data_IF_907812702232
#
_entry.id   IF_907812702232
#
_cell.length_a   1.000
_cell.length_b   1.000
_cell.length_c   1.000
_cell.angle_alpha   90.00
_cell.angle_beta   90.00
_cell.angle_gamma   90.00
#
_symmetry.space_group_name_H-M   'P 1'
#
loop_
_entity.id
_entity.type
_entity.pdbx_description
1 polymer ?
#
# COMPACT_ATOMS: atom_id res chain seq x y z
N UNK A 1 -20.96 5.14 9.84
CA UNK A 1 -22.06 4.24 8.88
C UNK A 1 -21.73 2.94 9.18
N UNK A 2 -20.95 2.14 9.79
CA UNK A 2 -22.09 0.77 10.23
C UNK A 2 -22.24 0.79 11.43
N UNK A 3 -21.74 1.69 12.30
CA UNK A 3 -22.51 2.00 13.35
C UNK A 3 -24.26 2.41 13.59
N UNK A 4 -24.14 3.31 12.15
CA UNK A 4 -25.86 3.42 11.70
C UNK A 4 -26.29 1.94 11.59
N UNK A 5 -25.74 1.34 10.76
CA UNK A 5 -26.13 -0.06 9.71
C UNK A 5 -26.86 -0.78 11.58
N UNK A 6 -25.38 -0.90 12.52
CA UNK A 6 -25.96 -1.99 13.41
C UNK A 6 -27.17 -1.47 14.60
N UNK A 7 -27.24 -0.14 14.46
CA UNK A 7 -28.20 0.13 15.18
C UNK A 7 -29.85 -0.27 14.99
N UNK A 8 -29.72 -0.23 13.29
CA UNK A 8 -30.64 -0.38 12.18
C UNK A 8 -31.39 -1.96 12.15
N UNK A 9 -30.31 -3.35 13.10
CA UNK A 9 -29.95 -4.31 13.23
C UNK A 9 -29.87 -5.15 11.64
N UNK A 10 -29.20 -4.02 10.45
CA UNK A 10 -28.47 -4.37 9.34
C UNK A 10 -26.99 -4.61 9.83
N UNK A 11 -26.57 -6.15 9.17
CA UNK A 11 -25.41 -6.70 9.93
C UNK A 11 -25.15 -7.08 8.03
N UNK A 12 -24.44 -6.58 7.63
CA UNK A 12 -24.72 -7.15 6.03
C UNK A 12 -22.47 -7.08 6.08
N UNK A 13 -21.77 -8.21 5.10
CA UNK A 13 -20.95 -8.08 4.95
C UNK A 13 -20.34 -6.71 4.24
N UNK A 14 -19.12 -6.17 5.24
CA UNK A 14 -18.59 -5.07 5.32
C UNK A 14 -17.09 -5.03 4.26
N UNK A 15 -16.93 -4.36 3.67
CA UNK A 15 -16.02 -4.51 2.55
C UNK A 15 -15.27 -2.92 2.79
N UNK A 16 -13.29 -2.62 2.71
CA UNK A 16 -13.73 -1.48 2.55
C UNK A 16 -11.80 -1.26 2.10
N UNK A 17 -11.92 -0.05 2.09
CA UNK A 17 -10.09 0.29 1.16
C UNK A 17 -9.08 0.62 2.61
N UNK A 18 -7.95 0.71 2.31
CA UNK A 18 -6.86 0.88 3.18
C UNK A 18 -7.14 1.59 3.92
N UNK A 19 -7.58 2.67 4.02
CA UNK A 19 -7.85 3.79 4.74
C UNK A 19 -8.23 3.25 5.87
N UNK A 20 -9.48 2.18 5.88
CA UNK A 20 -10.32 2.22 6.90
C UNK A 20 -9.46 1.54 8.13
N UNK A 21 -8.17 0.93 8.46
CA UNK A 21 -7.61 0.44 8.93
C UNK A 21 -6.53 1.36 9.19
N UNK A 22 -6.29 2.47 8.87
CA UNK A 22 -5.53 3.58 9.06
C UNK A 22 -5.80 3.93 10.44
N UNK A 23 -4.19 4.03 11.21
CA UNK A 23 -4.46 4.91 13.00
C UNK A 23 -4.87 6.04 13.27
N UNK A 24 -6.03 6.75 12.75
CA UNK A 24 -6.47 7.56 12.65
C UNK A 24 -8.06 7.69 12.23
N UNK A 25 -8.05 6.53 11.90
CA UNK A 25 -9.77 5.80 12.04
C UNK A 25 -10.04 5.20 13.20
N UNK A 26 -10.99 5.75 13.81
CA UNK A 26 -11.33 4.85 14.81
C UNK A 26 -11.80 3.72 14.86
N UNK A 27 -10.81 2.25 14.88
CA UNK A 27 -11.53 0.88 15.09
C UNK A 27 -12.30 1.01 16.43
N UNK A 28 -13.58 -0.22 16.67
CA UNK A 28 -14.28 -0.21 17.74
C UNK A 28 -15.19 -1.70 16.80
N UNK A 29 -16.34 -2.03 18.14
CA UNK A 29 -16.65 -3.76 17.61
C UNK A 29 -17.53 -3.53 16.38
N UNK A 30 -18.11 -2.14 15.68
CA UNK A 30 -18.69 -2.35 14.82
C UNK A 30 -18.13 -2.65 13.67
N UNK A 31 -16.46 -2.17 13.82
CA UNK A 31 -15.45 -2.64 12.50
C UNK A 31 -15.08 -4.13 12.19
N UNK A 32 -14.60 -4.38 13.25
CA UNK A 32 -14.68 -5.89 13.48
C UNK A 32 -15.30 -6.62 12.38
N UNK A 33 -14.22 -7.53 11.55
CA UNK A 33 -14.57 -8.40 10.84
C UNK A 33 -15.11 -8.16 9.36
N UNK A 34 -14.81 -6.77 9.65
CA UNK A 34 -14.47 -6.37 8.09
C UNK A 34 -13.54 -6.45 6.82
N UNK A 35 -13.67 -6.35 5.92
CA UNK A 35 -12.80 -7.07 5.15
C UNK A 35 -12.11 -5.98 4.01
N UNK A 36 -11.30 -5.60 4.22
CA UNK A 36 -10.35 -4.37 3.51
C UNK A 36 -8.88 -4.67 2.59
N UNK A 37 -9.54 -4.37 1.41
CA UNK A 37 -9.18 -5.04 0.01
C UNK A 37 -7.45 -4.44 0.27
N UNK A 38 -6.31 -4.42 0.13
CA UNK A 38 -5.08 -3.64 0.29
C UNK A 38 -4.56 -4.39 -0.69
N UNK A 39 -4.04 -3.05 -1.85
CA UNK A 39 -2.77 -3.20 -2.07
C UNK A 39 -0.88 -3.08 -1.75
N UNK A 40 -1.07 -3.02 -0.74
CA UNK A 40 -0.05 -2.85 0.10
C UNK A 40 0.47 -3.94 1.12
N UNK A 41 1.21 -3.99 1.50
CA UNK A 41 1.87 -4.14 3.40
C UNK A 41 1.62 -3.17 4.02
N UNK A 42 0.81 -3.88 5.18
CA UNK A 42 0.08 -2.24 5.94
C UNK A 42 1.48 -2.30 7.25
N UNK A 43 1.31 -1.20 8.03
CA UNK A 43 2.15 -1.09 8.69
C UNK A 43 1.52 -1.85 9.65
N UNK A 44 2.94 -2.76 10.77
CA UNK A 44 2.58 -3.72 11.79
C UNK A 44 2.68 -4.99 10.78
N UNK A 45 2.66 -5.03 10.00
CA UNK A 45 3.05 -6.17 8.88
C UNK A 45 4.23 -6.66 9.49
N UNK A 46 4.00 -8.29 9.39
CA UNK A 46 6.24 -8.73 9.49
C UNK A 46 6.77 -9.09 8.51
N UNK A 47 6.39 -8.22 7.31
CA UNK A 47 7.16 -8.11 6.01
C UNK A 47 8.67 -6.48 6.28
N UNK A 48 9.55 -7.99 6.18
CA UNK A 48 11.01 -6.99 5.99
C UNK A 48 10.92 -5.68 5.85
N UNK A 49 10.20 -5.45 4.70
CA UNK A 49 9.88 -3.69 3.88
C UNK A 49 9.20 -2.83 4.95
N UNK A 50 8.14 -3.54 5.54
CA UNK A 50 7.68 -2.98 6.09
C UNK A 50 8.70 -2.28 7.69
N UNK A 51 9.34 -3.37 8.05
CA UNK A 51 10.02 -3.31 9.55
C UNK A 51 11.30 -2.35 9.24
N UNK A 52 11.50 -2.05 8.16
CA UNK A 52 12.55 -1.16 7.52
C UNK A 52 12.59 0.08 7.17
N UNK A 53 11.03 0.86 6.85
CA UNK A 53 10.20 1.52 6.86
C UNK A 53 9.78 2.37 8.28
N UNK A 54 9.50 1.05 9.13
CA UNK A 54 9.06 1.80 10.78
C UNK A 54 10.07 2.27 11.41
N UNK A 55 11.03 1.36 11.16
CA UNK A 55 12.52 1.67 11.99
C UNK A 55 12.76 3.15 11.43
N UNK A 56 13.03 3.61 10.23
CA UNK A 56 13.58 4.79 9.51
C UNK A 56 12.79 5.67 9.60
N UNK A 57 11.14 6.04 10.09
CA UNK A 57 10.04 6.27 10.60
C UNK A 57 10.41 7.14 12.08
N UNK A 58 10.61 5.93 12.56
CA UNK A 58 10.45 6.28 14.60
C UNK A 58 11.92 7.04 14.65
N UNK A 59 13.20 6.46 13.49
CA UNK A 59 14.55 7.03 13.71
C UNK A 59 14.42 8.78 13.11
N UNK A 60 13.90 8.70 12.27
CA UNK A 60 13.93 10.09 12.02
C UNK A 60 13.06 11.39 12.94
N UNK A 61 12.06 11.02 13.59
CA UNK A 61 10.91 11.92 14.32
C UNK A 61 10.30 10.81 15.33
N UNK A 62 10.73 9.84 15.91
CA UNK A 62 10.66 9.93 17.33
C UNK A 62 9.45 9.47 17.47
N UNK A 63 8.97 10.22 18.57
CA UNK A 63 7.36 9.73 19.07
C UNK A 63 6.77 10.57 18.15
N UNK A 64 7.10 11.93 17.45
CA UNK A 64 6.23 12.20 16.12
C UNK A 64 5.94 11.14 15.24
N UNK A 65 6.70 10.30 15.17
CA UNK A 65 6.57 9.34 14.10
C UNK A 65 5.40 9.51 13.61
N UNK A 66 3.83 8.75 12.04
CA UNK A 66 3.31 8.64 12.16
C UNK A 66 3.28 7.28 11.10
N UNK A 67 2.94 6.20 11.23
CA UNK A 67 2.81 4.88 10.65
C UNK A 67 1.51 4.37 10.00
N UNK A 68 1.00 4.89 8.91
CA UNK A 68 -0.10 4.86 8.50
C UNK A 68 0.46 4.35 6.81
N UNK A 69 -0.99 4.24 6.12
CA UNK A 69 -1.08 3.71 4.54
C UNK A 69 -0.11 4.54 3.82
N UNK A 70 -0.76 5.75 3.92
CA UNK A 70 -0.53 7.17 3.06
C UNK A 70 1.41 7.12 3.15
N UNK A 71 1.75 6.84 4.55
CA UNK A 71 2.91 7.49 4.64
C UNK A 71 3.74 5.47 3.97
N UNK A 72 3.03 4.64 3.76
CA UNK A 72 4.15 3.44 3.44
C UNK A 72 3.92 3.54 1.50
N UNK A 73 2.61 4.86 0.97
CA UNK A 73 2.63 5.07 -0.06
C UNK A 73 4.15 5.83 -0.84
N UNK A 74 4.22 6.95 0.19
CA UNK A 74 5.63 7.92 0.01
C UNK A 74 6.29 7.90 0.09
N UNK A 75 6.75 6.12 0.95
CA UNK A 75 7.88 5.70 1.14
C UNK A 75 8.18 4.81 0.07
N UNK A 76 7.05 3.80 -0.61
CA UNK A 76 7.42 3.56 -2.00
C UNK A 76 8.12 3.95 -2.95
N UNK A 77 6.85 5.27 -3.61
CA UNK A 77 7.34 6.84 -4.29
C UNK A 77 8.73 7.10 -4.03
N UNK A 78 9.29 7.19 -2.90
CA UNK A 78 10.68 7.93 -2.82
C UNK A 78 11.46 6.40 -3.08
N UNK A 79 11.24 5.36 -2.72
CA UNK A 79 12.21 4.16 -3.10
C UNK A 79 11.88 4.23 -4.86
N UNK A 80 10.73 4.14 -5.04
CA UNK A 80 10.91 4.43 -7.18
C UNK A 80 11.46 5.60 -7.46
N UNK A 81 11.48 7.12 -6.86
CA UNK A 81 12.46 8.22 -7.24
C UNK A 81 13.77 7.60 -7.24
N UNK A 82 14.46 7.70 -6.33
CA UNK A 82 15.78 7.32 -5.67
C UNK A 82 16.77 6.11 -6.33
N UNK A 83 15.46 4.73 -6.50
CA UNK A 83 16.45 3.58 -7.75
C UNK A 83 16.55 4.46 -8.92
N UNK A 84 15.38 5.67 -9.59
CA UNK A 84 15.71 6.07 -10.89
C UNK A 84 16.86 6.71 -10.99
N UNK A 85 16.72 7.71 -9.80
CA UNK A 85 18.17 8.37 -9.83
C UNK A 85 19.22 7.96 -9.77
N UNK A 86 19.43 6.81 -8.96
CA UNK A 86 20.63 5.94 -9.01
C UNK A 86 21.13 5.22 -11.00
N UNK A 87 20.03 5.03 -11.63
CA UNK A 87 20.29 4.96 -12.70
C UNK A 87 20.52 5.98 -13.74
N UNK A 88 20.22 6.76 -13.52
CA UNK A 88 20.70 7.71 -14.20
C UNK A 88 21.93 8.70 -14.13
N UNK A 89 22.08 8.36 -12.57
CA UNK A 89 23.58 8.98 -12.57
C UNK A 89 23.75 10.20 -12.47
N UNK A 90 24.55 11.08 -12.94
CA UNK A 90 25.11 12.57 -12.22
C UNK A 90 24.34 12.98 -13.23
N UNK A 91 24.38 13.56 -14.45
CA UNK A 91 23.28 14.23 -15.28
C UNK A 91 21.87 13.79 -15.42
N UNK A 92 20.90 14.76 -13.82
CA UNK A 92 19.92 14.04 -13.77
C UNK A 92 19.35 15.47 -14.57
N UNK A 93 18.30 15.48 -16.05
CA UNK A 93 17.15 16.20 -16.52
C UNK A 93 15.78 15.70 -15.85
N UNK A 94 14.72 16.52 -16.15
CA UNK A 94 13.40 16.12 -16.40
C UNK A 94 13.33 14.81 -17.15
N UNK A 95 13.60 14.93 -18.49
CA UNK A 95 13.49 13.66 -18.83
C UNK A 95 13.98 12.49 -19.12
N UNK A 96 15.49 12.42 -18.45
CA UNK A 96 15.85 11.26 -18.09
C UNK A 96 15.05 10.90 -17.10
N UNK A 97 14.58 11.39 -16.03
CA UNK A 97 14.32 10.68 -15.03
C UNK A 97 13.20 10.19 -15.03
N UNK A 98 11.66 11.02 -16.20
CA UNK A 98 10.44 10.63 -16.59
C UNK A 98 10.79 8.80 -17.02
N UNK A 99 11.95 9.19 -18.21
CA UNK A 99 12.36 7.99 -18.96
C UNK A 99 13.04 6.78 -17.81
N UNK A 100 13.99 7.05 -16.66
CA UNK A 100 14.41 6.18 -16.01
C UNK A 100 12.76 5.78 -14.97
N UNK A 101 11.93 5.95 -14.52
CA UNK A 101 10.93 5.97 -13.91
C UNK A 101 9.79 4.61 -14.78
N UNK A 102 9.51 5.41 -15.95
CA UNK A 102 8.77 4.32 -16.59
C UNK A 102 9.72 3.18 -17.11
N UNK A 103 10.97 3.08 -16.96
CA UNK A 103 11.77 1.69 -17.23
C UNK A 103 11.98 1.05 -15.69
N UNK A 104 11.17 1.55 -14.84
CA UNK A 104 11.49 0.84 -13.76
C UNK A 104 10.37 -0.87 -13.77
N UNK A 105 11.32 -1.54 -13.58
CA UNK A 105 10.52 -3.12 -13.67
C UNK A 105 10.64 -3.64 -12.02
N UNK A 106 9.54 -3.43 -11.31
CA UNK A 106 9.35 -3.13 -10.00
C UNK A 106 9.23 -4.35 -9.64
N UNK A 107 9.89 -5.16 -9.79
CA UNK A 107 10.31 -6.33 -9.20
C UNK A 107 10.35 -6.68 -7.54
N UNK A 108 9.50 -7.59 -7.17
CA UNK A 108 9.04 -7.40 -5.99
C UNK A 108 8.49 -6.10 -4.96
N UNK A 109 8.04 -5.20 -5.73
CA UNK A 109 7.08 -4.19 -5.30
C UNK A 109 7.61 -3.35 -4.59
N UNK A 110 8.79 -3.19 -4.18
CA UNK A 110 10.04 -2.57 -3.19
C UNK A 110 9.61 -3.44 -2.04
N UNK A 111 9.24 -4.64 -1.94
CA UNK A 111 8.94 -5.46 -0.48
C UNK A 111 7.64 -5.38 -0.21
N UNK A 112 6.85 -4.48 -0.62
CA UNK A 112 5.65 -3.86 -0.38
C UNK A 112 4.42 -4.69 -0.75
N UNK A 113 4.88 -5.21 -2.31
CA UNK A 113 3.75 -5.07 -3.03
C UNK A 113 3.68 -6.39 -3.78
N UNK A 114 2.95 -6.63 -4.66
CA UNK A 114 3.19 -7.93 -5.85
C UNK A 114 4.20 -6.66 -6.56
N UNK A 115 4.76 -7.38 -7.98
CA UNK A 115 5.79 -7.04 -8.85
C UNK A 115 4.92 -5.56 -9.42
N UNK A 116 5.38 -4.37 -9.42
CA UNK A 116 4.66 -2.96 -9.82
C UNK A 116 5.10 -2.95 -11.13
N UNK A 117 4.64 -2.19 -11.95
CA UNK A 117 5.09 -2.16 -13.21
C UNK A 117 4.67 -0.22 -13.89
N UNK A 118 5.56 0.49 -14.53
CA UNK A 118 5.54 1.72 -14.70
C UNK A 118 5.61 1.99 -16.06
N UNK A 119 5.20 3.28 -16.45
CA UNK A 119 5.49 3.35 -18.37
C UNK A 119 4.68 2.34 -18.92
N UNK A 120 5.29 2.69 -20.45
CA UNK A 120 4.48 1.42 -21.20
C UNK A 120 4.26 0.04 -20.93
N UNK A 121 5.19 -0.57 -19.73
CA UNK A 121 4.96 -1.67 -19.23
C UNK A 121 4.02 -1.98 -17.98
N UNK A 122 3.10 -0.60 -17.78
CA UNK A 122 1.94 -1.18 -17.17
C UNK A 122 0.78 -0.92 -18.12
N UNK A 123 1.05 -1.26 -19.29
CA UNK A 123 -0.04 -1.42 -20.51
C UNK A 123 -1.02 -0.05 -20.32
N UNK A 124 -1.53 0.20 -21.22
CA UNK A 124 -2.20 1.24 -21.63
C UNK A 124 -3.11 1.77 -20.42
N UNK A 125 -3.36 1.43 -19.49
CA UNK A 125 -3.90 1.72 -18.10
C UNK A 125 -3.47 2.81 -16.97
N UNK A 126 -2.15 2.96 -17.05
CA UNK A 126 -1.33 3.15 -16.42
C UNK A 126 -1.23 3.26 -14.64
N UNK A 127 -2.12 2.23 -14.64
CA UNK A 127 -2.26 1.37 -13.22
C UNK A 127 -1.24 0.38 -13.28
N UNK A 128 -0.23 1.26 -11.99
CA UNK A 128 1.31 0.57 -12.05
C UNK A 128 0.98 -0.96 -10.87
N UNK A 129 -0.33 -1.20 -10.45
CA UNK A 129 -0.41 -2.40 -9.24
C UNK A 129 -1.89 -3.36 -9.79
N UNK A 130 -1.88 -4.20 -10.20
CA UNK A 130 -2.88 -4.69 -10.55
C UNK A 130 -3.08 -5.97 -9.29
N UNK A 131 -2.89 -6.14 -8.87
CA UNK A 131 -2.82 -6.99 -7.46
C UNK A 131 -3.43 -6.27 -5.98
N UNK A 132 -4.08 -6.94 -5.72
CA UNK A 132 -5.04 -6.42 -4.07
C UNK A 132 -4.34 -8.39 -3.49
N UNK A 133 -4.50 -8.02 -2.22
CA UNK A 133 -4.94 -8.81 -0.90
C UNK A 133 -5.81 -8.49 -0.14
N UNK A 134 -6.65 -9.48 -0.03
CA UNK A 134 -8.10 -9.15 0.89
C UNK A 134 -7.24 -9.72 2.33
N UNK A 135 -7.68 -8.51 3.61
CA UNK A 135 -7.03 -8.74 4.65
C UNK A 135 -9.04 -8.62 5.65
N UNK A 136 -8.73 -8.93 6.70
CA UNK A 136 -10.07 -8.74 7.83
C UNK A 136 -9.37 -8.03 8.97
N UNK A 137 -10.73 -6.91 9.22
CA UNK A 137 -9.96 -6.51 10.83
C UNK A 137 -10.32 -7.71 12.00
N UNK A 138 -9.21 -7.64 12.40
CA UNK A 138 -9.16 -8.98 14.36
C UNK A 138 -8.32 -7.81 14.80
N UNK A 139 -9.42 -7.65 15.83
CA UNK A 139 -8.73 -7.12 17.32
C UNK A 139 -8.36 -5.65 16.81
N UNK A 140 -9.13 -4.83 15.64
CA UNK A 140 -8.29 -3.38 15.19
C UNK A 140 -7.67 -3.72 14.01
N UNK A 141 -7.18 -4.78 13.97
CA UNK A 141 -5.97 -4.64 12.62
C UNK A 141 -6.11 -5.31 11.10
N UNK A 142 -5.71 -5.14 10.43
CA UNK A 142 -5.78 -5.54 9.43
C UNK A 142 -5.47 -6.93 9.59
N UNK A 143 -5.76 -8.27 8.89
CA UNK A 143 -4.57 -9.79 9.43
C UNK A 143 -5.00 -10.08 7.79
N UNK A 144 -4.12 -10.48 6.99
CA UNK A 144 -4.09 -11.03 5.43
C UNK A 144 -4.99 -12.51 5.44
N UNK A 145 -5.84 -12.66 4.96
CA UNK A 145 -6.95 -13.59 4.52
C UNK A 145 -6.97 -14.67 3.42
N UNK A 146 -6.25 -13.71 2.46
CA UNK A 146 -5.57 -14.20 0.82
C UNK A 146 -4.47 -13.79 1.10
N UNK A 147 -3.33 -14.34 0.23
CA UNK A 147 -2.35 -14.08 -0.97
C UNK A 147 -2.96 -12.61 -1.88
N UNK A 148 -1.70 -12.66 -2.64
CA UNK A 148 -1.92 -11.86 -3.44
C UNK A 148 -2.94 -12.14 -4.55
N UNK A 149 -3.80 -11.52 -5.29
CA UNK A 149 -4.70 -11.97 -6.06
C UNK A 149 -4.57 -10.68 -7.64
N UNK A 150 -4.21 -10.94 -8.31
CA UNK A 150 -4.07 -10.24 -9.66
C UNK A 150 -4.53 -10.29 -10.30
N UNK A 151 -5.29 -9.11 -11.35
CA UNK A 151 -5.77 -8.94 -12.56
C UNK A 151 -5.11 -9.37 -13.80
N UNK A 152 -5.22 -10.46 -14.39
CA UNK A 152 -4.49 -10.72 -15.88
C UNK A 152 -4.89 -10.11 -16.77
N UNK A 153 -6.20 -9.88 -16.95
CA UNK A 153 -7.12 -9.54 -18.28
C UNK A 153 -6.82 -8.62 -19.26
N UNK A 154 -6.85 -8.66 -20.12
CA UNK A 154 -6.81 -7.04 -21.02
C UNK A 154 -7.89 -6.21 -21.03
N UNK A 155 -7.68 -4.87 -20.92
CA UNK A 155 -8.09 -3.71 -20.59
C UNK A 155 -9.39 -4.09 -22.12
#
# INVERSE_FOLDING_TARGET
>A
LQQAQDRAAYRPVHVAVPLFVDPTVRQGPTTEGTFVATDLELPGSSAPAVKEYEAAVRKSFGSRAQLNYIGVQGWIGAKAFVDALRRIGPRVDREALISAVEKTDGQGGFGFAAPLRFGPYAADSRDINRCLKITKVVQGKAVPVTDWRCDNQPF
#
